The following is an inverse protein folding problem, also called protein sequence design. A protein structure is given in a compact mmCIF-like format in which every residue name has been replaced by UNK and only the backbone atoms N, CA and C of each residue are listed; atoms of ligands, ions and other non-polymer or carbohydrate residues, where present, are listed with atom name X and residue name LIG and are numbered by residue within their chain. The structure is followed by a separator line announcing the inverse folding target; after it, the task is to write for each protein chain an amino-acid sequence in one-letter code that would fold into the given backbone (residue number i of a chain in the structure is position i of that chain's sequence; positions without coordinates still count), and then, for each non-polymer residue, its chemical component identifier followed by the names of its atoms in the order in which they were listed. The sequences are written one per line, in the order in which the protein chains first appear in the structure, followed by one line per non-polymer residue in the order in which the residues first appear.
data_IF_600660771163
#
_entry.id   IF_600660771163
#
_cell.length_a   1.000
_cell.length_b   1.000
_cell.length_c   1.000
_cell.angle_alpha   90.00
_cell.angle_beta   90.00
_cell.angle_gamma   90.00
#
_symmetry.space_group_name_H-M   'P 1'
#
loop_
_entity.id
_entity.type
_entity.pdbx_description
1 polymer ?
#
# COMPACT_ATOMS: atom_id res chain seq x y z
N UNK A 1 4.84 17.75 3.85
CA UNK A 1 6.03 16.65 3.77
C UNK A 1 5.05 15.59 2.83
N UNK A 2 6.24 15.66 2.02
CA UNK A 2 6.15 14.24 0.99
C UNK A 2 5.96 12.97 1.77
N UNK A 3 5.43 11.89 1.84
CA UNK A 3 5.23 11.10 2.73
C UNK A 3 6.21 9.97 1.82
N UNK A 4 7.45 9.48 2.47
CA UNK A 4 8.29 8.59 2.13
C UNK A 4 8.18 7.32 2.50
N UNK A 5 8.34 6.12 1.80
CA UNK A 5 8.46 4.24 2.60
C UNK A 5 9.75 4.26 2.40
N UNK A 6 10.23 3.86 3.57
CA UNK A 6 11.71 3.52 3.82
C UNK A 6 11.51 2.16 4.07
N UNK A 7 12.45 1.30 3.43
CA UNK A 7 12.62 -0.04 2.63
C UNK A 7 13.86 -0.53 3.24
N UNK A 8 14.21 -1.19 4.22
CA UNK A 8 15.52 -2.32 4.98
C UNK A 8 15.86 -2.84 3.97
N UNK A 9 17.17 -2.97 3.81
CA UNK A 9 18.17 -4.22 2.74
C UNK A 9 18.33 -5.32 3.32
N UNK A 10 18.25 -6.60 2.74
CA UNK A 10 18.45 -7.58 3.44
C UNK A 10 19.46 -8.21 4.04
N UNK A 11 20.58 -7.14 3.69
CA UNK A 11 21.97 -7.29 3.64
C UNK A 11 22.78 -6.84 4.79
N UNK A 12 21.96 -5.70 5.74
CA UNK A 12 23.28 -5.59 7.12
C UNK A 12 22.18 -5.22 8.18
N UNK A 13 20.74 -5.05 7.98
CA UNK A 13 19.58 -4.11 9.05
C UNK A 13 20.77 -2.64 8.89
N UNK A 14 21.70 -2.02 8.69
CA UNK A 14 22.13 -0.65 8.88
C UNK A 14 21.74 -0.12 7.71
N UNK A 15 21.43 -0.74 6.68
CA UNK A 15 20.96 0.24 5.20
C UNK A 15 19.63 0.18 4.98
N UNK A 16 19.38 1.08 4.16
CA UNK A 16 17.75 1.22 4.47
C UNK A 16 17.46 2.08 3.10
N UNK A 17 16.76 1.79 1.95
CA UNK A 17 16.06 2.81 0.81
C UNK A 17 15.21 3.44 0.88
N UNK A 18 15.34 4.85 0.92
CA UNK A 18 13.71 5.09 0.88
C UNK A 18 13.34 5.72 -0.57
N UNK A 19 12.30 5.14 -0.55
CA UNK A 19 11.47 5.24 -1.92
C UNK A 19 10.23 6.76 -1.70
N UNK A 20 10.25 7.38 -2.86
CA UNK A 20 8.80 8.64 -2.97
C UNK A 20 7.89 7.21 -2.61
N UNK A 21 6.08 7.78 -2.50
CA UNK A 21 5.03 6.82 -3.03
C UNK A 21 4.99 7.03 -4.46
N UNK A 22 5.59 8.02 -5.37
CA UNK A 22 4.92 8.76 -6.71
C UNK A 22 6.77 8.88 -7.40
N UNK A 23 6.79 8.73 -8.52
CA UNK A 23 7.84 8.96 -9.00
C UNK A 23 7.65 10.23 -9.81
N UNK A 24 6.53 10.13 -10.57
CA UNK A 24 6.04 10.81 -11.56
C UNK A 24 4.84 11.44 -11.53
N UNK A 25 4.01 12.70 -11.06
CA UNK A 25 2.80 12.75 -11.56
C UNK A 25 2.62 14.05 -12.61
N UNK A 26 1.84 13.67 -13.47
CA UNK A 26 1.54 14.79 -14.16
C UNK A 26 0.07 14.76 -14.62
N UNK A 27 -0.51 15.97 -14.55
CA UNK A 27 -1.68 16.28 -15.18
C UNK A 27 -2.15 16.66 -16.44
N UNK A 28 -2.98 16.15 -16.96
CA UNK A 28 -3.59 16.15 -18.34
C UNK A 28 -5.14 16.34 -18.36
N UNK A 29 -4.38 18.33 -18.50
CA UNK A 29 -5.71 19.01 -18.92
C UNK A 29 -6.81 19.14 -19.64
N UNK A 30 -6.69 17.88 -20.79
CA UNK A 30 -7.54 17.99 -21.76
C UNK A 30 -8.79 16.94 -21.46
N UNK A 31 -7.87 15.83 -20.57
CA UNK A 31 -9.06 14.83 -19.93
C UNK A 31 -9.50 14.38 -18.53
N UNK A 32 -8.75 16.03 -17.64
CA UNK A 32 -9.31 15.74 -16.38
C UNK A 32 -8.21 15.08 -15.40
N UNK A 33 -7.45 14.56 -16.41
CA UNK A 33 -6.76 12.90 -15.54
C UNK A 33 -5.64 13.11 -14.86
N UNK A 34 -5.33 12.50 -13.70
CA UNK A 34 -3.70 12.49 -13.28
C UNK A 34 -3.43 10.91 -13.84
N UNK A 35 -2.23 11.61 -14.46
CA UNK A 35 -1.20 10.00 -14.95
C UNK A 35 -0.18 10.37 -13.80
N UNK A 36 -0.04 8.67 -13.22
CA UNK A 36 0.92 8.75 -11.48
C UNK A 36 1.58 7.45 -12.32
N UNK A 37 3.10 7.73 -12.03
CA UNK A 37 4.01 6.66 -12.07
C UNK A 37 4.91 6.19 -10.36
N UNK A 38 4.40 4.99 -10.34
CA UNK A 38 5.25 3.81 -9.37
C UNK A 38 6.50 4.13 -9.68
N UNK A 39 7.51 4.09 -9.09
CA UNK A 39 8.72 3.69 -8.54
C UNK A 39 8.88 2.34 -9.18
N UNK A 40 9.85 1.05 -10.15
CA UNK A 40 9.52 0.11 -10.47
C UNK A 40 9.76 -0.48 -9.43
N UNK A 41 11.11 0.25 -8.50
CA UNK A 41 11.11 -1.08 -7.16
C UNK A 41 9.91 -1.56 -6.12
N UNK A 42 9.41 -0.56 -6.76
CA UNK A 42 7.73 -0.80 -5.35
C UNK A 42 6.83 -1.78 -6.15
N UNK A 43 7.35 -2.21 -7.43
CA UNK A 43 6.03 -3.21 -8.62
C UNK A 43 6.13 -4.56 -7.40
N UNK A 44 7.36 -5.34 -6.50
CA UNK A 44 7.21 -6.48 -6.00
C UNK A 44 6.69 -6.72 -4.81
N UNK A 45 5.96 -5.32 -4.30
CA UNK A 45 5.63 -4.94 -2.58
C UNK A 45 4.11 -4.80 -2.92
N UNK A 46 3.48 -4.83 -4.59
CA UNK A 46 2.45 -4.57 -5.03
C UNK A 46 1.77 -5.71 -5.46
N UNK A 47 2.57 -6.37 -6.39
CA UNK A 47 1.60 -7.45 -7.32
C UNK A 47 2.22 -9.00 -7.21
N UNK A 48 3.22 -9.11 -6.23
CA UNK A 48 3.50 -10.45 -6.05
C UNK A 48 3.72 -10.84 -4.79
N UNK A 49 2.05 -10.39 -3.91
CA UNK A 49 1.92 -10.77 -2.96
C UNK A 49 1.19 -12.23 -2.96
N UNK A 50 2.25 -13.06 -2.22
CA UNK A 50 2.15 -14.61 -2.47
C UNK A 50 1.43 -15.26 -1.36
N UNK A 51 1.43 -14.60 0.09
CA UNK A 51 0.43 -15.57 1.22
C UNK A 51 0.02 -14.23 2.24
N UNK A 52 0.22 -13.24 2.38
CA UNK A 52 -0.63 -12.65 3.26
C UNK A 52 -1.00 -11.29 2.64
N UNK A 53 -2.25 -11.16 2.51
CA UNK A 53 -2.80 -10.04 2.06
C UNK A 53 -4.01 -9.72 2.11
N UNK A 54 -4.24 -8.52 2.54
CA UNK A 54 -5.66 -7.80 3.30
C UNK A 54 -6.50 -7.71 2.42
N UNK A 55 -7.20 -8.60 1.90
CA UNK A 55 -8.34 -8.16 0.91
C UNK A 55 -9.46 -7.53 1.74
N UNK A 56 -9.87 -6.59 1.34
CA UNK A 56 -11.02 -5.42 1.26
C UNK A 56 -11.70 -5.09 0.63
N UNK A 57 -12.92 -4.63 0.82
CA UNK A 57 -13.64 -4.00 -0.01
C UNK A 57 -13.28 -2.74 -0.35
N UNK A 58 -13.25 -2.38 -1.64
CA UNK A 58 -12.99 -0.94 -2.08
C UNK A 58 -14.48 0.17 -2.01
N UNK A 59 -15.15 -0.64 -2.20
CA UNK A 59 -16.44 0.47 -2.07
C UNK A 59 -17.04 0.67 -0.43
N UNK A 60 -16.62 -0.13 0.33
CA UNK A 60 -16.94 0.50 1.69
C UNK A 60 -15.12 1.59 2.29
N UNK A 61 -14.50 1.05 1.72
CA UNK A 61 -12.83 1.66 2.23
C UNK A 61 -12.88 3.19 1.04
N UNK A 62 -13.41 3.19 0.45
CA UNK A 62 -14.12 4.41 -0.78
C UNK A 62 -15.45 5.59 0.39
N UNK A 63 -16.09 4.60 0.79
CA UNK A 63 -17.40 5.43 1.81
C UNK A 63 -16.94 5.83 3.14
N UNK A 64 -15.59 5.76 3.38
CA UNK A 64 -14.68 5.97 4.98
C UNK A 64 -15.08 6.97 4.76
N UNK A 65 -15.61 8.28 5.40
CA UNK A 65 -15.01 9.72 5.06
C UNK A 65 -13.45 9.97 6.36
N UNK A 66 -13.34 9.29 7.46
CA UNK A 66 -12.15 9.51 7.90
C UNK A 66 -11.04 8.51 7.24
N UNK A 67 -9.30 8.88 7.62
CA UNK A 67 -8.35 7.85 7.97
C UNK A 67 -8.21 6.77 8.46
N UNK A 68 -8.48 7.00 9.81
CA UNK A 68 -8.41 6.04 10.93
C UNK A 68 -9.70 5.24 10.68
N UNK A 69 -10.89 5.31 10.49
CA UNK A 69 -12.01 4.31 9.98
C UNK A 69 -11.32 3.49 9.10
N UNK A 70 -10.90 3.69 7.95
CA UNK A 70 -10.19 2.96 7.14
C UNK A 70 -8.92 2.12 7.46
N UNK A 71 -8.55 2.64 8.30
CA UNK A 71 -7.20 2.16 8.71
C UNK A 71 -7.54 0.70 9.87
N UNK A 72 -8.44 1.06 10.32
CA UNK A 72 -9.07 -0.13 11.61
C UNK A 72 -9.85 -0.67 11.17
N UNK A 73 -10.45 -0.62 10.06
CA UNK A 73 -11.18 -1.47 9.07
C UNK A 73 -10.38 -2.75 8.45
N UNK A 74 -9.14 -2.15 7.90
CA UNK A 74 -7.91 -3.08 7.28
C UNK A 74 -7.09 -3.78 8.13
N UNK A 75 -7.15 -2.91 9.50
CA UNK A 75 -6.38 -3.54 10.76
C UNK A 75 -7.51 -4.93 11.19
N UNK A 76 -8.46 -4.89 10.97
CA UNK A 76 -9.46 -5.78 11.62
C UNK A 76 -9.59 -7.06 10.31
N UNK A 77 -10.03 -6.82 9.16
CA UNK A 77 -9.15 -7.58 7.97
C UNK A 77 -8.52 -8.29 8.32
N UNK A 78 -7.31 -7.89 8.43
CA UNK A 78 -5.80 -8.64 9.02
C UNK A 78 -5.95 -9.45 9.97
N UNK A 79 -6.48 -9.00 11.10
CA UNK A 79 -6.26 -9.97 12.22
C UNK A 79 -7.53 -11.43 11.80
N UNK A 80 -8.30 -10.82 11.15
CA UNK A 80 -9.48 -12.04 10.53
C UNK A 80 -8.91 -12.98 9.60
N UNK A 81 -7.82 -12.22 8.84
CA UNK A 81 -6.78 -13.82 8.20
C UNK A 81 -5.77 -14.63 8.90
N UNK A 82 -5.39 -13.47 9.94
CA UNK A 82 -4.61 -14.34 10.91
C UNK A 82 -5.29 -15.75 11.56
N UNK A 83 -6.32 -15.09 11.91
CA UNK A 83 -7.27 -16.15 12.95
C UNK A 83 -7.48 -17.44 11.87
N UNK A 84 -7.68 -17.35 10.67
CA UNK A 84 -8.06 -18.35 9.37
C UNK A 84 -7.29 -19.20 9.45
N UNK A 85 -5.66 -18.34 9.31
CA UNK A 85 -4.47 -19.48 9.42
C UNK A 85 -4.20 -19.99 10.48
N UNK A 86 -4.84 -20.22 11.68
CA UNK A 86 -4.01 -20.51 12.98
C UNK A 86 -5.12 -21.80 12.92
N UNK A 87 -6.43 -22.09 12.67
CA UNK A 87 -7.24 -23.03 12.95
C UNK A 87 -7.47 -24.13 11.99
N UNK A 88 -6.62 -24.08 11.13
CA UNK A 88 -5.83 -25.10 10.20
C UNK A 88 -4.91 -25.69 10.88
#
# INVERSE_FOLDING_TARGET
MSRTLTVYTKNNHKDFKMYSWFSTIEYISSEACLLVKLHNDLKPYFLELKKEFTRANKDLLVRFKSKYTSRLYLLLKKAEIVLQHKNI
#
